data_IF_896234277276
#
_entry.id   IF_896234277276
#
_cell.length_a   1.000
_cell.length_b   1.000
_cell.length_c   1.000
_cell.angle_alpha   90.00
_cell.angle_beta   90.00
_cell.angle_gamma   90.00
#
_symmetry.space_group_name_H-M   'P 1'
#
loop_
_entity.id
_entity.type
_entity.pdbx_description
1 polymer ?
#
# COMPACT_ATOMS: atom_id res chain seq x y z
N UNK A 1 7.72 -18.67 -3.71
CA UNK A 1 6.31 -18.44 -3.39
C UNK A 1 5.68 -20.31 -3.89
N UNK A 2 5.85 -20.89 -2.87
CA UNK A 2 5.44 -22.21 -3.46
C UNK A 2 3.46 -21.72 -2.99
N UNK A 3 2.50 -22.54 -4.47
CA UNK A 3 1.09 -23.20 -4.45
C UNK A 3 0.76 -21.43 -4.45
N UNK A 4 0.96 -20.09 -4.35
CA UNK A 4 0.19 -19.14 -4.97
C UNK A 4 0.36 -18.43 -6.66
N UNK A 5 -0.58 -19.28 -7.04
CA UNK A 5 -0.47 -19.39 -8.19
C UNK A 5 -0.46 -17.79 -9.07
N UNK A 6 0.85 -17.73 -8.90
CA UNK A 6 2.11 -16.65 -9.15
C UNK A 6 1.32 -15.61 -10.70
N UNK A 7 0.85 -15.83 -11.60
CA UNK A 7 -0.16 -15.65 -12.66
C UNK A 7 -1.11 -14.46 -12.22
N UNK A 8 -1.83 -15.50 -10.49
CA UNK A 8 -3.24 -14.63 -10.47
C UNK A 8 -2.75 -13.51 -9.59
N UNK A 9 -1.50 -13.73 -8.72
CA UNK A 9 -1.19 -12.36 -7.95
C UNK A 9 -0.77 -11.34 -9.04
N UNK A 10 0.12 -11.44 -10.24
CA UNK A 10 0.27 -10.42 -11.01
C UNK A 10 -0.70 -9.84 -11.83
N UNK A 11 -2.01 -10.20 -12.07
CA UNK A 11 -2.85 -9.77 -12.60
C UNK A 11 -3.42 -9.13 -11.70
N UNK A 12 -3.62 -9.19 -10.21
CA UNK A 12 -4.23 -8.17 -9.59
C UNK A 12 -3.60 -6.89 -9.15
N UNK A 13 -2.21 -7.54 -9.38
CA UNK A 13 -1.43 -6.46 -8.84
C UNK A 13 -1.47 -5.21 -9.94
N UNK A 14 -1.22 -5.70 -11.77
CA UNK A 14 -1.42 -4.81 -12.45
C UNK A 14 -2.83 -4.44 -12.76
N UNK A 15 -3.77 -4.62 -12.43
CA UNK A 15 -5.29 -4.33 -12.21
C UNK A 15 -5.09 -3.28 -11.16
N UNK A 16 -4.94 -3.51 -9.61
CA UNK A 16 -4.78 -2.49 -8.49
C UNK A 16 -3.70 -1.20 -9.24
N UNK A 17 -2.93 -1.29 -9.60
CA UNK A 17 -1.92 -0.12 -10.36
C UNK A 17 -3.10 0.75 -11.40
N UNK A 18 -3.52 -0.40 -11.51
CA UNK A 18 -4.27 0.46 -13.44
C UNK A 18 -5.56 1.04 -13.27
N UNK A 19 -6.26 0.78 -11.81
CA UNK A 19 -7.38 1.19 -10.97
C UNK A 19 -6.91 2.52 -10.92
N UNK A 20 -5.71 2.91 -10.07
CA UNK A 20 -5.83 4.05 -9.22
C UNK A 20 -4.55 5.20 -9.96
N UNK A 21 -4.48 4.69 -10.73
CA UNK A 21 -3.40 5.10 -11.81
C UNK A 21 -3.89 6.90 -12.15
N UNK A 22 -3.38 8.35 -11.83
CA UNK A 22 -4.14 9.37 -12.58
C UNK A 22 -3.88 9.34 -14.19
N UNK A 23 -4.23 10.44 -14.72
CA UNK A 23 -3.77 10.80 -16.21
C UNK A 23 -2.91 11.20 -16.36
N UNK A 24 -1.78 11.40 -15.57
CA UNK A 24 -0.23 11.64 -15.48
C UNK A 24 0.57 10.42 -15.50
N UNK A 25 0.03 9.22 -14.99
CA UNK A 25 0.60 8.10 -14.95
C UNK A 25 1.11 8.13 -13.75
N UNK A 26 0.84 8.72 -12.96
CA UNK A 26 1.04 8.72 -11.13
C UNK A 26 0.13 8.04 -10.51
N UNK A 27 0.87 7.17 -9.65
CA UNK A 27 0.17 6.04 -8.36
C UNK A 27 0.47 6.93 -6.84
N UNK A 28 -0.61 6.86 -6.34
CA UNK A 28 -0.12 7.34 -5.18
C UNK A 28 0.38 6.13 -4.18
N UNK A 29 1.23 6.63 -2.95
CA UNK A 29 1.92 5.34 -2.38
C UNK A 29 0.75 4.73 -1.64
N UNK A 30 -0.62 5.19 -1.31
CA UNK A 30 -1.49 5.05 -0.49
C UNK A 30 -2.63 4.38 -1.20
N UNK A 31 -2.52 4.61 -2.31
CA UNK A 31 -3.80 4.22 -3.21
C UNK A 31 -3.95 2.50 -3.81
N UNK A 32 -2.96 2.00 -2.98
CA UNK A 32 -3.02 0.61 -3.26
C UNK A 32 -2.75 0.42 -1.56
N UNK A 33 -3.57 -0.05 -1.14
CA UNK A 33 -3.39 -0.95 0.28
C UNK A 33 -3.16 -2.27 0.21
N UNK A 34 -2.69 -2.99 1.20
CA UNK A 34 -2.76 -4.56 1.22
C UNK A 34 -2.77 -4.60 2.63
N UNK A 35 -4.37 -5.31 2.71
CA UNK A 35 -4.60 -5.85 3.88
C UNK A 35 -4.94 -7.46 3.74
N UNK A 36 -4.06 -7.94 4.89
CA UNK A 36 -3.93 -9.64 5.04
C UNK A 36 -4.85 -10.05 5.89
N UNK A 37 -5.28 -11.80 5.96
CA UNK A 37 -6.13 -12.86 6.79
C UNK A 37 -5.43 -13.62 6.97
N UNK A 38 -5.90 -14.55 7.72
CA UNK A 38 -5.48 -15.80 7.52
C UNK A 38 -6.65 -16.69 7.86
N UNK A 39 -6.76 -18.01 7.33
CA UNK A 39 -7.49 -18.78 7.83
C UNK A 39 -8.62 -19.52 6.32
N UNK A 40 -7.87 -19.08 5.24
CA UNK A 40 -8.28 -19.01 4.14
C UNK A 40 -7.30 -19.33 2.83
N UNK A 41 -7.55 -20.10 1.58
CA UNK A 41 -6.99 -20.26 0.61
C UNK A 41 -6.12 -19.31 0.09
N UNK A 42 -5.16 -19.24 -0.34
CA UNK A 42 -4.62 -18.14 -1.30
C UNK A 42 -5.40 -17.75 -2.77
N UNK A 43 -5.60 -18.75 -3.03
CA UNK A 43 -7.02 -18.50 -3.75
C UNK A 43 -8.16 -17.43 -3.55
N UNK A 44 -8.50 -17.54 -2.17
CA UNK A 44 -9.23 -16.52 -2.06
C UNK A 44 -8.75 -15.14 -2.09
N UNK A 45 -7.54 -14.64 -2.78
CA UNK A 45 -6.58 -13.41 -2.79
C UNK A 45 -7.82 -12.58 -3.73
N UNK A 46 -8.08 -11.35 -3.24
CA UNK A 46 -8.81 -10.60 -3.99
C UNK A 46 -8.67 -9.06 -4.42
N UNK A 47 -8.90 -8.29 -4.94
CA UNK A 47 -8.77 -6.85 -5.18
C UNK A 47 -10.23 -6.37 -5.08
N UNK A 48 -10.03 -5.71 -4.40
CA UNK A 48 -11.41 -4.68 -3.80
C UNK A 48 -11.06 -3.25 -3.71
N UNK A 49 -12.27 -2.93 -4.46
CA UNK A 49 -12.43 -1.46 -4.73
C UNK A 49 -12.86 -0.35 -3.94
N UNK A 50 -12.00 -0.09 -2.86
CA UNK A 50 -11.96 0.46 -1.41
C UNK A 50 -10.80 -0.07 -0.28
N UNK A 51 -11.71 0.03 0.60
CA UNK A 51 -11.02 -0.17 1.54
C UNK A 51 -11.50 -1.31 2.43
N UNK A 52 -10.42 -2.03 2.49
CA UNK A 52 -10.97 -3.62 3.66
C UNK A 52 -9.91 -3.30 4.91
N UNK A 53 -10.44 -3.21 6.32
CA UNK A 53 -10.38 -2.91 7.84
C UNK A 53 -10.69 -3.82 8.74
N UNK A 54 -10.13 -3.80 9.87
CA UNK A 54 -10.29 -4.55 11.04
C UNK A 54 -11.08 -3.97 12.23
N UNK A 55 -12.29 -4.09 11.76
CA UNK A 55 -13.21 -2.97 13.27
C UNK A 55 -14.34 -3.30 12.91
N UNK A 56 -14.78 -3.50 14.22
CA UNK A 56 -16.38 -3.75 14.89
C UNK A 56 -16.90 -2.45 14.78
N UNK A 57 -18.16 -2.86 14.45
CA UNK A 57 -19.18 -1.87 14.71
C UNK A 57 -19.46 -0.86 16.08
N UNK A 58 -19.59 0.23 16.33
CA UNK A 58 -19.44 0.87 17.53
C UNK A 58 -20.58 0.40 18.49
N UNK A 59 -21.66 -0.58 18.06
CA UNK A 59 -22.73 -1.02 18.56
C UNK A 59 -23.20 -2.32 18.04
N UNK A 60 -23.35 -3.43 18.53
CA UNK A 60 -24.09 -4.76 18.42
C UNK A 60 -25.51 -4.64 17.16
N UNK A 61 -26.06 -3.65 17.77
CA UNK A 61 -27.29 -3.65 16.98
C UNK A 61 -26.96 -2.78 15.88
N UNK A 62 -25.88 -2.63 15.12
CA UNK A 62 -26.08 -1.52 13.92
C UNK A 62 -26.25 -2.65 12.85
N UNK A 63 -26.63 -2.31 11.70
CA UNK A 63 -26.73 -2.65 10.33
C UNK A 63 -25.59 -3.46 10.14
N UNK A 64 -25.42 -4.43 9.86
CA UNK A 64 -24.02 -4.81 9.20
C UNK A 64 -23.74 -5.26 7.56
N UNK A 65 -24.65 -4.65 6.85
CA UNK A 65 -25.00 -4.20 5.30
C UNK A 65 -25.29 -2.80 4.85
N UNK A 66 -24.81 -2.24 4.30
CA UNK A 66 -25.98 -0.86 3.58
C UNK A 66 -25.15 -0.68 2.35
N UNK A 67 -26.19 -0.79 1.55
CA UNK A 67 -25.57 -0.41 0.10
C UNK A 67 -26.09 0.57 -0.08
N UNK A 68 -25.44 1.45 -1.24
CA UNK A 68 -25.85 3.06 -1.74
C UNK A 68 -25.36 3.70 -0.68
N UNK A 69 -24.45 3.78 0.14
CA UNK A 69 -24.08 4.20 1.31
C UNK A 69 -24.24 5.79 1.24
N UNK A 70 -24.25 6.71 2.16
CA UNK A 70 -23.65 7.90 2.13
C UNK A 70 -23.05 7.66 3.69
N UNK A 71 -21.36 8.22 3.60
CA UNK A 71 -20.52 8.16 4.17
C UNK A 71 -20.26 9.68 5.02
N UNK A 72 -20.27 9.76 5.82
CA UNK A 72 -19.63 10.70 6.66
C UNK A 72 -17.88 10.23 7.34
N UNK A 73 -16.81 11.03 7.52
CA UNK A 73 -15.16 10.78 8.22
C UNK A 73 -15.33 12.19 8.76
N UNK A 74 -14.91 11.99 10.05
CA UNK A 74 -15.44 12.50 11.54
C UNK A 74 -14.12 12.59 12.17
N UNK A 75 -13.30 13.97 12.25
CA UNK A 75 -12.01 14.26 13.16
C UNK A 75 -12.25 14.59 14.61
N UNK A 76 -13.65 13.91 14.80
CA UNK A 76 -14.01 14.48 16.21
C UNK A 76 -14.36 13.21 17.49
N UNK A 77 -14.35 13.41 18.65
CA UNK A 77 -15.37 12.20 19.56
C UNK A 77 -16.82 12.55 19.37
N UNK A 78 -17.41 11.84 19.36
CA UNK A 78 -18.50 12.00 19.40
C UNK A 78 -19.69 11.36 20.57
N UNK A 79 -19.70 12.34 21.74
CA UNK A 79 -20.09 12.55 22.82
C UNK A 79 -20.63 14.42 23.29
N UNK A 80 -21.34 14.22 24.64
CA UNK A 80 -21.77 15.83 25.03
C UNK A 80 -20.51 16.17 25.35
N UNK A 81 -20.52 17.86 24.44
CA UNK A 81 -19.63 18.67 24.59
C UNK A 81 -19.16 18.65 26.25
N UNK A 82 -18.03 18.26 26.95
CA UNK A 82 -18.11 18.90 28.37
C UNK A 82 -17.94 20.16 27.85
N UNK A 83 -18.64 21.45 28.42
CA UNK A 83 -18.44 23.18 28.23
C UNK A 83 -17.20 22.73 29.26
N UNK A 84 -16.29 23.72 28.71
CA UNK A 84 -15.14 24.51 29.28
C UNK A 84 -15.44 24.85 30.29
N UNK A 85 -16.75 25.45 30.96
CA UNK A 85 -17.08 25.83 31.92
C UNK A 85 -17.49 24.77 33.08
N UNK A 86 -16.12 25.03 34.21
CA UNK A 86 -16.42 23.96 35.55
C UNK A 86 -17.53 24.92 36.32
N UNK A 87 -18.60 24.62 36.04
CA UNK A 87 -19.78 25.06 36.99
C UNK A 87 -20.36 23.58 37.34
N UNK A 88 -19.80 23.58 38.50
CA UNK A 88 -20.58 22.42 40.03
C UNK A 88 -21.88 22.87 39.73
N UNK A 89 -22.28 21.91 39.21
CA UNK A 89 -23.74 21.90 39.20
C UNK A 89 -24.30 21.00 40.53
N UNK A 90 -24.55 21.80 41.70
CA UNK A 90 -24.78 21.36 43.30
C UNK A 90 -26.48 20.81 42.56
N UNK A 91 -25.95 19.52 42.78
CA UNK A 91 -27.72 18.30 42.36
C UNK A 91 -28.18 18.25 43.52
N UNK A 92 -29.06 19.00 44.08
CA UNK A 92 -29.68 19.09 45.53
C UNK A 92 -30.95 18.20 45.63
N UNK A 93 -31.71 17.87 44.65
CA UNK A 93 -32.96 16.73 44.48
C UNK A 93 -32.72 16.13 42.87
N UNK A 94 -33.50 14.94 43.75
CA UNK A 94 -33.39 13.67 42.28
C UNK A 94 -34.24 14.19 41.18
N UNK A 95 -35.54 15.05 41.07
CA UNK A 95 -35.83 15.82 40.12
C UNK A 95 -34.72 16.60 39.00
N UNK A 96 -34.00 17.31 39.75
CA UNK A 96 -32.85 17.87 39.05
C UNK A 96 -31.66 17.24 38.49
N UNK A 97 -31.35 15.72 38.95
CA UNK A 97 -30.60 14.86 38.46
C UNK A 97 -31.39 14.15 37.18
N UNK A 98 -32.38 13.60 37.30
CA UNK A 98 -33.52 13.55 36.32
C UNK A 98 -32.99 14.43 35.45
N UNK A 99 -33.79 15.31 35.30
CA UNK A 99 -33.52 16.31 34.32
C UNK A 99 -32.55 17.07 33.53
N UNK A 100 -31.01 16.74 34.30
CA UNK A 100 -29.70 16.88 33.61
C UNK A 100 -29.48 15.48 32.86
N UNK A 101 -29.74 14.40 33.37
CA UNK A 101 -29.54 13.14 32.42
C UNK A 101 -30.59 13.17 31.37
N UNK A 102 -31.87 13.97 31.59
CA UNK A 102 -32.78 13.81 30.49
C UNK A 102 -31.93 14.88 29.52
N UNK A 103 -31.45 15.97 30.17
CA UNK A 103 -31.26 16.74 28.87
C UNK A 103 -29.63 16.35 28.29
N UNK A 104 -28.47 15.62 28.74
CA UNK A 104 -27.56 14.68 28.34
C UNK A 104 -27.76 14.06 27.34
N UNK A 105 -28.92 13.09 28.05
CA UNK A 105 -29.68 11.90 26.79
C UNK A 105 -30.03 12.82 25.60
N UNK A 106 -30.79 13.88 25.58
CA UNK A 106 -31.27 15.45 24.30
C UNK A 106 -30.38 15.67 23.87
N UNK A 107 -29.09 15.94 23.85
CA UNK A 107 -27.99 16.02 23.21
C UNK A 107 -27.14 15.03 22.84
N UNK A 108 -26.69 13.64 23.49
CA UNK A 108 -26.59 12.37 22.42
C UNK A 108 -27.43 12.20 21.51
N UNK A 109 -28.76 12.49 21.34
CA UNK A 109 -29.76 11.99 20.24
C UNK A 109 -29.63 13.00 19.59
N UNK A 110 -29.25 14.23 19.54
CA UNK A 110 -29.64 15.17 18.83
C UNK A 110 -28.06 15.20 17.97
N UNK A 111 -27.02 14.44 17.95
CA UNK A 111 -25.77 14.17 16.99
C UNK A 111 -26.49 12.93 15.86
N UNK A 112 -27.30 12.06 16.30
CA UNK A 112 -27.55 11.02 15.86
C UNK A 112 -28.72 11.59 15.41
N UNK A 113 -29.59 12.58 15.28
CA UNK A 113 -30.66 12.94 14.81
C UNK A 113 -29.92 13.82 13.59
N UNK A 114 -28.86 14.46 13.84
CA UNK A 114 -27.91 15.69 12.91
C UNK A 114 -27.51 14.91 11.79
N UNK A 115 -27.27 13.69 12.04
CA UNK A 115 -26.30 13.01 10.69
C UNK A 115 -27.73 11.95 10.05
N UNK A 116 -28.39 11.62 11.01
CA UNK A 116 -29.97 11.35 10.19
C UNK A 116 -30.58 12.34 9.40
N UNK A 117 -30.21 13.37 9.69
CA UNK A 117 -30.90 14.79 8.75
C UNK A 117 -30.45 14.95 7.55
N UNK A 118 -28.90 14.64 7.88
CA UNK A 118 -28.29 15.30 6.93
C UNK A 118 -27.83 13.94 5.75
N UNK A 119 -29.11 12.87 5.59
CA UNK A 119 -28.67 11.69 5.43
C UNK A 119 -27.41 10.55 5.19
N UNK A 120 -26.50 10.30 6.47
CA UNK A 120 -25.53 9.78 6.71
C UNK A 120 -26.28 8.60 6.57
N UNK A 121 -25.56 7.23 6.13
CA UNK A 121 -25.93 5.76 6.95
C UNK A 121 -24.96 5.42 7.14
N UNK A 122 -23.61 6.21 7.03
CA UNK A 122 -21.95 4.89 7.65
C UNK A 122 -21.47 6.16 8.13
N UNK A 123 -21.15 5.94 9.19
CA UNK A 123 -19.99 6.79 10.04
C UNK A 123 -18.81 6.37 10.23
N UNK A 124 -17.10 6.80 10.15
CA UNK A 124 -16.35 6.75 10.06
C UNK A 124 -15.31 7.68 11.40
N UNK A 125 -15.53 7.74 12.53
CA UNK A 125 -14.81 8.57 13.32
C UNK A 125 -13.42 8.29 13.92
N UNK A 126 -12.58 8.87 13.72
CA UNK A 126 -11.23 8.83 14.20
C UNK A 126 -11.05 9.06 15.89
N UNK A 127 -11.93 9.01 16.31
CA UNK A 127 -11.83 9.44 17.59
C UNK A 127 -13.33 8.67 18.37
N UNK A 128 -13.64 8.13 19.44
CA UNK A 128 -14.05 7.72 20.63
C UNK A 128 -15.23 7.63 20.16
N UNK A 129 -16.35 7.27 19.59
CA UNK A 129 -17.93 7.14 20.24
C UNK A 129 -18.15 6.96 20.90
N UNK A 130 -19.22 7.55 22.10
CA UNK A 130 -19.87 6.95 23.18
C UNK A 130 -20.65 6.39 22.76
N UNK A 131 -20.66 5.31 24.13
CA UNK A 131 -21.98 4.08 24.48
C UNK A 131 -23.35 4.20 23.75
N UNK A 132 -23.77 5.42 24.66
CA UNK A 132 -24.93 6.34 24.31
C UNK A 132 -25.27 6.65 22.87
N UNK A 133 -24.07 7.05 22.40
CA UNK A 133 -24.23 7.70 20.82
C UNK A 133 -24.67 7.03 19.94
N UNK A 134 -23.68 5.81 20.26
CA UNK A 134 -23.41 4.62 19.26
C UNK A 134 -24.91 4.10 19.73
N UNK A 135 -25.37 4.16 20.85
CA UNK A 135 -26.97 3.06 20.80
C UNK A 135 -28.40 4.20 20.02
N UNK A 136 -27.91 5.21 20.17
CA UNK A 136 -28.79 6.30 19.29
C UNK A 136 -28.56 6.40 17.73
N UNK A 137 -27.07 5.95 16.94
CA UNK A 137 -27.01 5.65 16.03
C UNK A 137 -27.37 4.30 15.52
N UNK A 138 -27.68 3.45 16.08
CA UNK A 138 -27.82 2.57 16.19
C UNK A 138 -29.46 2.30 15.80
N UNK A 139 -30.15 3.05 16.69
CA UNK A 139 -31.99 3.31 16.36
C UNK A 139 -31.87 4.01 15.62
N UNK A 140 -31.39 5.09 14.98
CA UNK A 140 -31.39 5.80 13.75
C UNK A 140 -31.29 5.04 12.34
N UNK A 141 -30.24 3.50 12.49
CA UNK A 141 -29.84 2.59 11.78
C UNK A 141 -28.74 2.92 11.09
N UNK A 142 -27.85 3.59 11.14
CA UNK A 142 -26.78 4.39 10.75
C UNK A 142 -25.77 3.32 11.63
N UNK A 143 -24.46 3.19 10.29
CA UNK A 143 -23.26 1.87 10.88
C UNK A 143 -22.18 2.96 11.25
N UNK A 144 -21.57 2.86 12.74
CA UNK A 144 -20.68 3.69 12.50
C UNK A 144 -19.34 2.58 13.18
N UNK A 145 -18.42 3.44 13.14
CA UNK A 145 -17.10 2.72 13.80
C UNK A 145 -16.24 3.57 14.30
N UNK A 146 -15.35 3.58 14.93
CA UNK A 146 -14.89 4.51 16.41
C UNK A 146 -13.73 3.99 16.66
N UNK A 147 -12.82 5.01 16.75
CA UNK A 147 -11.00 4.93 16.96
C UNK A 147 -10.44 4.80 15.81
N UNK A 148 -11.18 4.78 14.14
CA UNK A 148 -10.26 4.66 12.93
C UNK A 148 -9.57 5.25 12.86
N UNK A 149 -8.56 4.92 12.71
CA UNK A 149 -6.61 5.20 12.26
C UNK A 149 -6.70 6.78 11.64
N UNK A 150 -5.45 7.19 11.31
CA UNK A 150 -5.33 8.46 10.71
C UNK A 150 -5.35 7.79 9.59
N UNK A 151 -5.01 6.85 9.02
CA UNK A 151 -4.42 6.20 7.61
C UNK A 151 -5.72 5.77 6.79
N UNK A 152 -6.47 5.25 7.97
CA UNK A 152 -7.53 5.18 7.59
C UNK A 152 -8.76 5.76 7.11
N UNK A 153 -9.06 6.40 8.47
CA UNK A 153 -9.94 7.79 7.56
C UNK A 153 -9.66 8.87 6.64
N UNK A 154 -7.94 8.67 6.15
CA UNK A 154 -7.56 9.27 4.77
C UNK A 154 -7.94 8.43 3.60
N UNK A 155 -7.96 6.48 3.60
CA UNK A 155 -7.98 6.33 3.04
C UNK A 155 -9.82 6.34 2.62
N UNK A 156 -10.97 6.35 3.72
CA UNK A 156 -12.24 6.39 3.57
C UNK A 156 -12.39 7.81 2.50
N UNK A 157 -12.50 8.52 3.22
CA UNK A 157 -12.01 10.09 3.04
C UNK A 157 -11.58 10.04 0.78
N UNK A 158 -10.48 9.36 0.81
CA UNK A 158 -10.52 9.14 -0.63
C UNK A 158 -10.84 7.92 -1.65
N UNK A 159 -11.64 6.83 -0.76
CA UNK A 159 -11.82 5.93 -1.11
C UNK A 159 -13.62 6.56 -1.44
N UNK A 160 -14.42 7.25 -1.12
CA UNK A 160 -16.11 7.80 -1.17
C UNK A 160 -16.11 9.75 -1.42
N UNK A 161 -15.06 10.12 -1.64
CA UNK A 161 -14.89 11.36 -2.32
C UNK A 161 -15.70 12.55 -0.63
N UNK A 162 -15.43 11.13 0.62
CA UNK A 162 -16.17 12.06 1.72
C UNK A 162 -15.03 13.38 2.13
N UNK A 163 -15.19 14.35 3.01
CA UNK A 163 -14.05 15.56 3.62
C UNK A 163 -14.33 15.21 4.80
N UNK A 164 -13.14 15.32 5.49
CA UNK A 164 -12.69 14.92 6.38
C UNK A 164 -13.80 16.03 7.58
N UNK A 165 -14.41 16.14 8.61
CA UNK A 165 -14.80 16.87 9.08
C UNK A 165 -14.87 17.30 10.96
N UNK A 166 -14.44 18.17 11.26
CA UNK A 166 -13.83 18.27 12.69
C UNK A 166 -15.27 18.75 13.38
N UNK A 167 -15.99 19.19 12.89
CA UNK A 167 -17.26 19.33 13.83
C UNK A 167 -18.80 18.92 13.08
N UNK A 168 -19.89 18.86 13.36
CA UNK A 168 -21.28 18.68 12.92
C UNK A 168 -22.05 19.82 12.67
N UNK A 169 -21.50 20.92 12.70
CA UNK A 169 -22.28 22.21 12.90
C UNK A 169 -22.05 22.32 11.06
N UNK A 170 -23.25 22.65 10.62
CA UNK A 170 -23.48 22.82 9.11
C UNK A 170 -22.51 21.63 8.09
N UNK A 171 -23.28 20.38 8.70
CA UNK A 171 -22.85 19.52 7.72
C UNK A 171 -23.83 19.89 6.32
N UNK A 172 -23.32 19.71 4.86
CA UNK A 172 -23.16 19.80 3.72
C UNK A 172 -23.50 18.59 3.43
N UNK A 173 -24.39 18.18 1.93
CA UNK A 173 -24.19 17.15 1.37
C UNK A 173 -23.25 17.05 0.52
N UNK A 174 -21.97 18.22 0.25
CA UNK A 174 -20.92 18.18 -0.32
C UNK A 174 -19.33 17.89 0.44
N UNK A 175 -19.89 17.83 1.88
CA UNK A 175 -19.03 17.09 2.51
C UNK A 175 -18.92 15.47 2.68
N UNK A 176 -19.98 15.22 2.49
CA UNK A 176 -20.50 13.80 2.55
C UNK A 176 -19.80 12.74 1.29
N UNK A 177 -19.36 11.57 1.14
CA UNK A 177 -19.00 10.86 0.56
C UNK A 177 -19.77 9.47 0.07
N UNK A 178 -19.62 8.50 -1.02
CA UNK A 178 -20.37 7.81 -1.41
C UNK A 178 -19.94 6.58 -1.43
N UNK A 179 -20.97 5.71 -0.97
CA UNK A 179 -19.83 3.87 -1.01
C UNK A 179 -21.16 3.14 -2.03
N UNK A 180 -20.55 2.31 -3.06
CA UNK A 180 -21.38 1.44 -3.13
C UNK A 180 -22.16 0.50 -2.12
N UNK A 181 -20.85 0.24 -1.50
CA UNK A 181 -21.49 -0.77 -0.27
C UNK A 181 -20.40 -0.62 0.91
N UNK A 182 -21.03 -0.85 2.28
CA UNK A 182 -20.06 -1.27 3.59
C UNK A 182 -20.90 -2.49 4.08
N UNK A 183 -19.82 -3.71 4.38
CA UNK A 183 -20.42 -4.84 4.79
C UNK A 183 -19.48 -5.40 5.49
N UNK A 184 -19.91 -5.91 6.73
CA UNK A 184 -19.38 -6.26 8.08
C UNK A 184 -19.34 -8.07 7.97
N UNK A 185 -18.33 -8.07 7.63
CA UNK A 185 -18.18 -9.88 7.80
C UNK A 185 -17.50 -10.60 8.90
N UNK A 186 -17.61 -11.63 9.12
CA UNK A 186 -16.97 -12.32 10.42
C UNK A 186 -16.13 -13.16 9.95
N UNK A 187 -14.49 -12.95 9.44
CA UNK A 187 -13.71 -13.77 9.35
C UNK A 187 -12.82 -14.08 10.73
N UNK A 188 -12.84 -15.74 11.03
CA UNK A 188 -11.99 -15.96 11.82
C UNK A 188 -12.18 -15.60 13.56
N UNK A 189 -13.43 -14.97 13.61
CA UNK A 189 -13.76 -14.80 14.63
C UNK A 189 -13.86 -13.44 14.90
N UNK A 190 -12.89 -12.66 14.18
CA UNK A 190 -13.22 -11.24 14.31
C UNK A 190 -14.09 -10.54 12.73
N UNK A 191 -14.47 -9.19 13.12
CA UNK A 191 -15.18 -8.79 11.94
C UNK A 191 -14.25 -7.92 11.03
N UNK A 192 -14.21 -8.20 9.95
CA UNK A 192 -13.67 -7.08 8.75
C UNK A 192 -14.80 -6.20 7.99
N UNK A 193 -14.46 -5.12 7.65
CA UNK A 193 -15.52 -4.65 6.89
C UNK A 193 -14.71 -4.29 5.19
N UNK A 194 -15.32 -4.40 4.46
CA UNK A 194 -15.42 -3.87 3.36
C UNK A 194 -15.56 -2.55 3.33
N UNK A 195 -15.50 -1.59 2.90
CA UNK A 195 -15.86 -0.60 2.06
C UNK A 195 -15.79 -0.77 0.67
N UNK A 196 -16.79 -0.49 -0.06
CA UNK A 196 -16.53 -0.94 -1.57
C UNK A 196 -16.63 0.92 -2.20
N UNK A 197 -15.54 1.55 -2.21
CA UNK A 197 -16.13 2.59 -3.31
C UNK A 197 -17.00 2.95 -4.53
N UNK A 198 -16.95 4.09 -5.20
CA UNK A 198 -17.93 4.28 -6.70
C UNK A 198 -16.96 3.51 -7.85
N UNK A 199 -17.48 3.82 -8.93
CA UNK A 199 -16.24 3.63 -9.97
C UNK A 199 -15.21 4.52 -10.20
N UNK A 200 -15.40 5.83 -9.45
CA UNK A 200 -14.17 6.42 -9.55
C UNK A 200 -13.27 6.41 -8.50
N UNK A 201 -13.39 5.38 -7.60
CA UNK A 201 -12.73 5.15 -6.41
C UNK A 201 -10.92 4.92 -6.89
N UNK A 202 -10.67 6.34 -6.21
CA UNK A 202 -8.99 5.99 -6.29
C UNK A 202 -7.74 5.47 -5.20
N UNK A 203 -9.11 4.56 -4.18
CA UNK A 203 -8.13 3.62 -3.49
C UNK A 203 -8.95 2.20 -3.52
N UNK A 204 -7.98 1.06 -3.46
CA UNK A 204 -7.74 -0.36 -3.87
C UNK A 204 -6.99 -0.72 -2.78
N UNK A 205 -7.99 -1.98 -2.03
CA UNK A 205 -7.45 -2.61 -1.14
C UNK A 205 -6.76 -4.36 -1.88
N UNK A 206 -5.49 -4.85 -1.45
CA UNK A 206 -5.43 -6.19 -2.34
C UNK A 206 -5.97 -7.02 -0.87
N UNK A 207 -6.58 -7.35 -0.42
CA UNK A 207 -7.03 -8.42 0.35
C UNK A 207 -6.80 -9.88 0.45
N UNK A 208 -5.53 -9.97 0.79
CA UNK A 208 -4.35 -11.36 0.71
C UNK A 208 -5.36 -12.27 1.69
N UNK A 209 -4.93 -13.87 1.41
CA UNK A 209 -5.48 -14.25 1.87
C UNK A 209 -4.70 -15.51 1.99
N UNK A 210 -4.28 -16.98 2.81
CA UNK A 210 -3.51 -17.64 3.26
C UNK A 210 -3.63 -18.55 4.19
N UNK A 211 -3.12 -19.75 4.35
CA UNK A 211 -3.52 -21.15 5.56
C UNK A 211 -3.18 -20.88 6.76
N UNK A 212 -2.03 -19.92 6.74
CA UNK A 212 -1.17 -20.10 7.76
C UNK A 212 -0.48 -18.23 7.54
N UNK A 213 -0.03 -17.47 9.01
CA UNK A 213 0.54 -16.32 8.97
C UNK A 213 2.12 -16.08 7.97
N UNK A 214 2.89 -17.47 8.21
CA UNK A 214 3.61 -17.26 7.74
C UNK A 214 3.58 -17.15 5.52
N UNK A 215 2.54 -17.71 4.93
CA UNK A 215 2.32 -17.81 4.16
C UNK A 215 1.95 -16.33 3.83
N UNK A 216 0.86 -16.02 4.68
CA UNK A 216 0.39 -14.49 4.26
C UNK A 216 1.27 -13.46 4.05
N UNK A 217 2.30 -13.17 5.40
CA UNK A 217 3.22 -12.89 5.31
C UNK A 217 4.92 -12.68 3.77
N UNK A 218 4.89 -14.21 3.29
CA UNK A 218 5.41 -14.48 2.27
C UNK A 218 4.42 -13.75 0.98
N UNK A 219 3.01 -13.93 1.06
CA UNK A 219 2.52 -13.08 0.04
C UNK A 219 2.42 -11.72 -0.03
N UNK A 220 2.47 -10.87 1.22
CA UNK A 220 2.67 -9.80 1.42
C UNK A 220 3.92 -9.16 0.43
N UNK A 221 5.14 -9.71 0.93
CA UNK A 221 6.36 -9.61 0.43
C UNK A 221 6.44 -9.47 -0.59
N UNK A 222 6.13 -10.96 -1.47
CA UNK A 222 5.64 -10.42 -2.61
C UNK A 222 4.83 -9.56 -3.64
N UNK A 223 3.38 -9.48 -3.40
CA UNK A 223 3.03 -8.27 -3.62
C UNK A 223 3.60 -6.65 -3.55
N UNK A 224 4.17 -6.51 -2.20
CA UNK A 224 4.86 -5.26 -2.33
C UNK A 224 6.29 -5.20 -3.03
N UNK A 225 6.56 -6.11 -3.26
CA UNK A 225 7.75 -6.09 -4.46
C UNK A 225 7.18 -6.05 -5.94
N UNK A 226 6.24 -6.52 -5.85
CA UNK A 226 5.88 -6.50 -7.54
C UNK A 226 5.02 -5.06 -7.78
N UNK A 227 4.35 -4.45 -6.57
CA UNK A 227 3.88 -3.28 -6.78
C UNK A 227 4.77 -2.44 -6.84
N UNK A 228 6.14 -2.32 -6.03
CA UNK A 228 7.06 -0.83 -6.41
C UNK A 228 7.59 -1.15 -7.87
N UNK A 229 7.88 -2.41 -8.40
CA UNK A 229 8.10 -2.54 -9.34
C UNK A 229 7.37 -2.20 -10.92
N UNK A 230 5.85 -2.74 -10.28
CA UNK A 230 4.71 -1.93 -11.25
C UNK A 230 4.75 -0.97 -11.67
N UNK A 231 4.24 -0.36 -10.56
CA UNK A 231 4.25 1.56 -10.67
C UNK A 231 5.82 1.75 -10.97
N UNK A 232 6.89 1.40 -10.81
CA UNK A 232 7.89 1.92 -11.55
C UNK A 232 8.01 1.93 -12.53
N UNK A 233 7.38 0.53 -13.56
CA UNK A 233 7.68 0.44 -14.91
C UNK A 233 6.44 1.00 -15.20
N UNK A 234 5.17 1.57 -14.70
CA UNK A 234 3.99 2.24 -14.96
C UNK A 234 4.17 3.78 -15.04
N UNK A 235 5.12 4.22 -14.40
CA UNK A 235 5.26 5.83 -14.14
C UNK A 235 6.48 6.25 -15.47
N UNK A 236 7.97 5.38 -14.86
CA UNK A 236 8.39 5.58 -16.23
C UNK A 236 8.68 5.44 -17.85
N UNK A 237 7.34 4.40 -18.06
CA UNK A 237 7.42 4.04 -19.07
C UNK A 237 8.22 3.08 -20.19
N UNK A 238 9.21 2.95 -19.36
CA UNK A 238 10.47 2.38 -19.60
C UNK A 238 10.83 1.05 -19.01
N UNK A 239 11.13 -0.08 -19.93
CA UNK A 239 11.48 -1.44 -19.42
C UNK A 239 12.82 -1.76 -20.13
N UNK A 240 13.42 -2.43 -19.05
CA UNK A 240 14.44 -3.06 -20.13
C UNK A 240 14.60 -4.92 -19.71
N UNK A 241 15.51 -5.69 -20.54
CA UNK A 241 15.50 -6.77 -19.78
C UNK A 241 16.58 -7.01 -18.81
N UNK A 242 15.47 -8.26 -18.09
CA UNK A 242 16.51 -8.15 -16.84
C UNK A 242 17.63 -9.22 -16.67
N UNK A 243 17.42 -9.78 -15.33
CA UNK A 243 18.66 -11.42 -15.14
C UNK A 243 20.03 -10.71 -15.60
N UNK A 244 20.71 -9.84 -15.33
CA UNK A 244 22.16 -9.01 -15.61
C UNK A 244 22.06 -8.62 -16.89
N UNK A 245 21.20 -8.59 -18.03
CA UNK A 245 21.28 -7.86 -19.44
C UNK A 245 22.07 -7.13 -19.42
N UNK A 246 21.08 -6.29 -18.83
CA UNK A 246 21.28 -4.50 -19.02
C UNK A 246 23.11 -4.29 -18.54
N UNK A 247 23.12 -4.77 -16.93
CA UNK A 247 24.52 -5.08 -16.60
C UNK A 247 25.49 -5.07 -16.92
N UNK A 248 25.79 -6.71 -17.77
CA UNK A 248 26.27 -6.64 -18.88
C UNK A 248 26.95 -5.73 -20.20
N UNK A 249 25.45 -5.16 -20.70
CA UNK A 249 26.09 -3.94 -21.64
C UNK A 249 26.06 -3.14 -21.07
N UNK A 250 26.25 -2.29 -19.75
CA UNK A 250 26.34 -1.29 -19.32
C UNK A 250 28.29 -1.51 -19.04
N UNK A 251 28.77 -2.65 -18.18
CA UNK A 251 30.02 -2.88 -18.14
C UNK A 251 30.83 -2.96 -19.52
N UNK A 252 29.97 -3.50 -20.94
CA UNK A 252 30.68 -3.56 -22.39
C UNK A 252 31.17 -2.11 -22.61
N UNK A 253 30.35 -1.49 -22.29
CA UNK A 253 30.04 -0.03 -22.76
C UNK A 253 30.87 1.04 -22.33
N UNK A 254 31.14 0.77 -20.86
CA UNK A 254 32.16 1.66 -19.88
C UNK A 254 34.12 0.54 -20.56
N UNK A 255 33.76 -0.16 -20.84
CA UNK A 255 35.66 -1.02 -21.10
C UNK A 255 35.51 -0.12 -22.59
N UNK A 256 34.49 -0.27 -23.29
CA UNK A 256 34.79 0.46 -24.81
C UNK A 256 34.92 1.90 -24.77
N UNK A 257 34.23 2.89 -23.69
CA UNK A 257 34.44 3.88 -23.46
C UNK A 257 35.90 4.48 -22.65
N UNK A 258 36.59 3.02 -21.83
CA UNK A 258 37.35 3.59 -21.27
C UNK A 258 38.93 3.42 -22.09
N UNK A 259 38.58 3.33 -23.50
CA UNK A 259 39.76 3.19 -24.59
C UNK A 259 39.77 4.70 -24.83
N UNK A 260 38.86 5.49 -25.08
CA UNK A 260 38.72 7.25 -25.03
C UNK A 260 39.37 8.37 -24.10
N UNK A 261 39.73 6.99 -22.65
CA UNK A 261 40.12 7.96 -21.76
C UNK A 261 41.67 7.52 -21.50
N UNK A 262 42.36 8.53 -20.93
CA UNK A 262 43.98 8.71 -20.95
C UNK A 262 44.37 8.70 -19.75
N UNK A 263 45.20 7.70 -18.86
CA UNK A 263 45.57 7.60 -17.84
C UNK A 263 44.85 7.73 -16.64
N UNK A 264 45.24 7.71 -15.45
CA UNK A 264 44.31 7.08 -14.19
C UNK A 264 42.82 7.22 -14.26
N UNK A 265 42.48 7.93 -15.26
CA UNK A 265 41.05 7.77 -15.15
C UNK A 265 40.40 6.68 -15.98
N UNK A 266 40.93 5.73 -17.03
CA UNK A 266 41.00 5.02 -17.34
C UNK A 266 40.98 3.61 -16.42
N UNK A 267 41.82 3.48 -15.60
CA UNK A 267 41.52 2.17 -14.45
C UNK A 267 40.11 2.50 -13.22
N UNK A 268 40.17 4.18 -13.23
CA UNK A 268 38.72 3.99 -12.34
C UNK A 268 37.33 3.63 -13.32
N UNK A 269 37.41 3.67 -14.67
CA UNK A 269 36.21 3.35 -15.16
C UNK A 269 36.30 1.80 -15.56
N UNK A 270 37.28 1.02 -16.01
CA UNK A 270 37.49 -0.02 -15.81
C UNK A 270 37.02 -1.09 -14.43
N UNK A 271 37.12 -0.44 -13.31
CA UNK A 271 37.03 -0.83 -11.97
C UNK A 271 35.36 -0.59 -11.83
N UNK A 272 34.91 0.33 -12.23
CA UNK A 272 33.61 0.54 -12.11
C UNK A 272 32.82 -0.58 -12.76
N UNK A 273 33.67 -0.58 -14.25
CA UNK A 273 33.01 -1.70 -14.78
C UNK A 273 32.74 -3.67 -14.43
N UNK A 274 33.87 -3.67 -13.64
CA UNK A 274 34.05 -4.72 -12.95
C UNK A 274 33.53 -4.95 -11.70
N UNK A 275 32.90 -3.82 -11.24
CA UNK A 275 31.72 -3.52 -10.32
C UNK A 275 30.49 -3.84 -10.41
N UNK A 276 30.29 -3.32 -11.91
CA UNK A 276 28.70 -3.57 -12.42
C UNK A 276 28.88 -5.08 -12.72
N UNK A 277 29.58 -5.79 -13.12
CA UNK A 277 29.87 -7.09 -13.31
C UNK A 277 29.72 -8.15 -11.78
N UNK A 278 29.78 -7.23 -11.06
CA UNK A 278 29.23 -8.28 -9.79
C UNK A 278 28.10 -9.07 -9.56
N UNK A 279 26.85 -8.32 -10.23
CA UNK A 279 25.54 -8.41 -10.43
C UNK A 279 25.11 -9.61 -11.15
N UNK A 280 26.27 -9.74 -12.22
CA UNK A 280 25.93 -11.09 -13.35
C UNK A 280 26.31 -12.35 -12.72
N UNK A 281 27.38 -12.22 -12.01
CA UNK A 281 28.20 -12.97 -11.73
C UNK A 281 27.63 -13.19 -10.22
N UNK A 282 26.89 -12.15 -9.36
CA UNK A 282 25.91 -13.26 -8.42
C UNK A 282 25.22 -13.78 -8.73
N UNK A 283 24.12 -13.56 -9.59
CA UNK A 283 23.08 -14.39 -10.18
C UNK A 283 23.66 -15.51 -11.13
N UNK A 284 24.37 -15.19 -11.81
CA UNK A 284 25.49 -17.18 -11.94
C UNK A 284 25.57 -18.11 -10.51
N UNK A 285 26.67 -17.62 -9.43
CA UNK A 285 26.47 -18.21 -8.44
C UNK A 285 25.20 -18.93 -8.17
N UNK A 286 24.65 -18.16 -7.58
CA UNK A 286 22.64 -18.10 -7.21
C UNK A 286 22.12 -19.49 -7.77
N UNK A 287 22.49 -19.58 -9.69
CA UNK A 287 21.80 -20.72 -10.65
C UNK A 287 22.69 -21.38 -10.67
N UNK A 288 23.40 -21.96 -9.87
CA UNK A 288 24.85 -22.97 -9.70
C UNK A 288 25.40 -22.83 -11.24
N UNK A 289 25.94 -21.90 -11.50
CA UNK A 289 26.91 -21.61 -12.73
C UNK A 289 28.18 -21.28 -12.20
N UNK A 290 29.26 -21.74 -12.88
CA UNK A 290 30.55 -20.81 -12.82
C UNK A 290 30.41 -19.56 -13.09
N UNK A 291 30.59 -18.42 -12.16
CA UNK A 291 30.31 -16.74 -12.32
C UNK A 291 31.55 -16.53 -13.34
N UNK A 292 32.69 -17.08 -13.58
CA UNK A 292 33.31 -16.74 -14.40
C UNK A 292 33.00 -17.13 -15.54
N UNK A 293 32.78 -18.41 -16.05
CA UNK A 293 32.52 -18.82 -17.47
C UNK A 293 31.01 -18.54 -17.73
N UNK A 294 29.65 -18.40 -16.86
CA UNK A 294 29.05 -17.61 -17.16
C UNK A 294 29.26 -16.06 -17.86
N UNK A 295 29.88 -15.15 -16.98
CA UNK A 295 30.25 -13.86 -17.60
C UNK A 295 30.89 -13.80 -18.76
N UNK A 296 31.96 -14.76 -19.51
CA UNK A 296 32.27 -15.03 -20.42
C UNK A 296 31.45 -15.33 -21.69
N UNK A 297 30.82 -16.51 -21.31
CA UNK A 297 29.36 -16.68 -22.17
C UNK A 297 28.31 -15.74 -22.47
N UNK A 298 28.09 -14.48 -21.68
CA UNK A 298 26.93 -13.75 -21.29
C UNK A 298 27.65 -12.75 -22.22
N UNK A 299 29.02 -12.26 -22.36
CA UNK A 299 29.63 -11.01 -22.87
C UNK A 299 30.20 -11.52 -24.56
N UNK A 300 30.03 -12.89 -24.65
CA UNK A 300 30.06 -13.55 -26.09
C UNK A 300 28.82 -13.53 -26.65
N UNK A 301 27.62 -13.42 -26.43
CA UNK A 301 26.54 -13.15 -26.76
C UNK A 301 25.82 -12.09 -27.00
N UNK A 302 26.05 -10.86 -26.38
CA UNK A 302 26.35 -9.47 -26.06
C UNK A 302 27.00 -8.99 -27.17
N UNK A 303 28.60 -9.68 -27.46
CA UNK A 303 29.19 -9.48 -28.61
C UNK A 303 28.75 -9.36 -30.00
N UNK A 304 28.04 -10.73 -29.99
CA UNK A 304 27.49 -10.96 -31.01
C UNK A 304 25.86 -10.76 -31.80
N UNK A 305 25.91 -9.60 -30.93
CA UNK A 305 24.87 -8.48 -30.92
C UNK A 305 23.28 -9.30 -30.42
N UNK A 306 23.13 -10.05 -29.53
CA UNK A 306 22.19 -11.23 -29.08
C UNK A 306 21.95 -10.25 -27.41
N UNK A 307 20.96 -10.15 -27.28
CA UNK A 307 20.33 -9.93 -25.86
C UNK A 307 20.42 -11.18 -24.91
N UNK A 308 21.21 -11.05 -23.67
CA UNK A 308 21.24 -12.60 -22.96
C UNK A 308 21.92 -12.02 -21.70
N UNK A 309 20.90 -13.02 -20.44
CA UNK A 309 20.30 -12.80 -19.31
C UNK A 309 21.14 -14.47 -18.65
N UNK A 310 21.03 -14.21 -17.52
CA UNK A 310 20.50 -15.66 -16.70
C UNK A 310 19.42 -15.60 -16.22
N UNK A 311 18.83 -16.74 -17.09
CA UNK A 311 17.72 -17.41 -16.22
C UNK A 311 17.72 -18.65 -15.42
N UNK A 312 16.69 -18.44 -14.46
CA UNK A 312 16.76 -19.72 -13.99
C UNK A 312 15.55 -20.75 -14.51
N UNK A 313 15.98 -22.30 -14.96
CA UNK A 313 15.44 -22.77 -15.06
C UNK A 313 15.12 -24.17 -13.94
N UNK A 314 14.10 -24.36 -13.54
CA UNK A 314 14.00 -25.32 -12.40
C UNK A 314 15.63 -24.97 -11.16
N UNK A 315 15.92 -25.85 -11.43
CA UNK A 315 17.58 -25.86 -10.36
C UNK A 315 18.50 -25.41 -10.65
N UNK A 316 18.64 -25.37 -12.19
CA UNK A 316 20.17 -24.95 -13.18
C UNK A 316 19.64 -23.51 -13.79
N UNK A 317 20.88 -22.68 -13.94
CA UNK A 317 20.86 -21.49 -14.85
C UNK A 317 21.12 -22.03 -16.15
N UNK A 318 20.29 -21.51 -16.83
CA UNK A 318 20.74 -20.71 -18.40
C UNK A 318 21.07 -19.66 -19.26
N UNK A 319 21.85 -19.52 -19.96
CA UNK A 319 21.93 -17.89 -20.68
C UNK A 319 20.58 -18.04 -21.88
N UNK A 320 20.01 -16.92 -21.65
CA UNK A 320 18.93 -17.12 -22.73
C UNK A 320 18.69 -15.30 -23.04
N UNK A 321 17.60 -15.49 -24.19
CA UNK A 321 17.17 -14.03 -23.95
C UNK A 321 16.08 -13.72 -22.85
N UNK A 322 16.53 -12.60 -22.03
CA UNK A 322 15.38 -12.11 -20.85
C UNK A 322 13.63 -12.01 -21.36
N UNK A 323 13.51 -11.25 -22.27
CA UNK A 323 12.53 -10.55 -22.92
C UNK A 323 11.71 -12.10 -23.92
N UNK A 324 12.44 -12.77 -23.97
CA UNK A 324 11.53 -14.34 -24.49
C UNK A 324 10.62 -14.78 -23.08
N UNK A 325 11.99 -14.86 -21.95
CA UNK A 325 11.03 -15.53 -20.74
C UNK A 325 10.37 -14.35 -19.87
N UNK A 326 10.26 -13.17 -20.17
CA UNK A 326 9.33 -12.30 -19.80
C UNK A 326 10.05 -11.60 -18.78
N UNK A 327 11.41 -11.75 -18.59
CA UNK A 327 12.32 -11.57 -17.37
C UNK A 327 12.95 -10.35 -17.52
N UNK A 328 11.87 -9.05 -17.38
CA UNK A 328 12.02 -7.65 -17.67
C UNK A 328 12.24 -6.37 -15.86
N UNK A 329 12.62 -5.19 -16.29
CA UNK A 329 12.99 -4.98 -15.16
C UNK A 329 12.35 -3.50 -15.44
N UNK A 330 12.26 -2.47 -14.56
CA UNK A 330 11.91 -0.82 -15.22
C UNK A 330 13.17 -0.39 -15.24
N UNK A 331 13.20 0.92 -16.29
CA UNK A 331 14.56 1.23 -16.63
C UNK A 331 15.33 2.21 -15.93
N UNK A 332 14.14 3.01 -14.97
CA UNK A 332 13.99 3.81 -13.73
C UNK A 332 15.00 3.10 -12.24
N UNK A 333 14.51 2.00 -11.81
CA UNK A 333 15.05 0.99 -11.19
C UNK A 333 17.09 0.97 -11.69
N UNK A 334 16.97 0.39 -12.94
CA UNK A 334 18.34 0.20 -12.90
C UNK A 334 19.45 1.58 -12.91
N UNK A 335 18.56 2.53 -13.43
CA UNK A 335 19.21 3.76 -12.96
C UNK A 335 19.28 4.27 -11.74
N UNK A 336 18.22 4.14 -11.29
CA UNK A 336 18.32 4.74 -9.75
C UNK A 336 19.33 3.69 -8.91
N UNK A 337 19.35 2.61 -9.08
CA UNK A 337 20.63 1.35 -8.60
C UNK A 337 22.32 1.76 -8.72
N UNK A 338 22.21 2.70 -10.05
CA UNK A 338 23.65 2.67 -10.47
C UNK A 338 24.31 4.31 -10.35
N UNK A 339 23.25 4.60 -9.66
CA UNK A 339 23.54 6.28 -9.25
C UNK A 339 23.56 6.26 -8.12
N UNK A 340 22.43 5.52 -6.70
CA UNK A 340 22.79 5.28 -5.74
C UNK A 340 24.32 4.89 -5.37
N UNK A 341 24.97 3.66 -5.83
CA UNK A 341 25.94 2.89 -5.49
C UNK A 341 26.96 3.85 -5.58
N UNK A 342 26.72 4.53 -6.89
CA UNK A 342 27.75 5.94 -7.54
C UNK A 342 28.14 6.42 -6.66
N UNK A 343 27.12 7.56 -5.91
CA UNK A 343 26.64 8.33 -4.77
C UNK A 343 27.57 7.46 -3.34
N UNK A 344 27.25 6.21 -3.12
CA UNK A 344 27.48 5.61 -1.93
C UNK A 344 29.52 5.61 -1.61
N UNK A 345 29.55 4.73 -2.87
CA UNK A 345 31.02 4.97 -3.64
C UNK A 345 31.75 6.11 -3.10
N UNK A 346 31.00 7.41 -3.90
CA UNK A 346 32.31 8.77 -3.78
C UNK A 346 31.91 8.95 -2.50
N UNK A 347 31.11 9.15 -1.86
CA UNK A 347 30.95 9.50 -0.33
C UNK A 347 32.08 8.68 0.73
N UNK A 348 32.25 7.17 0.33
CA UNK A 348 33.27 6.32 0.94
C UNK A 348 34.93 6.98 0.55
N UNK A 349 35.18 7.53 -0.58
CA UNK A 349 36.28 7.58 -1.02
C UNK A 349 36.57 8.90 0.05
N UNK A 350 36.00 9.84 -0.17
CA UNK A 350 35.79 11.19 -0.04
C UNK A 350 35.97 11.21 1.86
N UNK A 351 36.13 10.12 2.49
CA UNK A 351 36.29 10.04 4.06
C UNK A 351 37.71 10.21 4.20
N UNK A 352 38.41 11.00 4.53
CA UNK A 352 39.87 11.49 5.23
C UNK A 352 40.45 10.78 6.61
N UNK A 353 39.47 10.51 7.30
CA UNK A 353 39.38 10.73 8.70
C UNK A 353 38.18 9.75 9.56
N UNK A 354 38.61 9.14 9.96
CA UNK A 354 37.54 8.14 10.80
C UNK A 354 37.42 8.71 12.80
N UNK A 355 37.23 9.81 13.14
CA UNK A 355 37.34 9.99 14.22
C UNK A 355 36.36 9.15 15.44
N UNK A 356 37.23 7.82 15.93
CA UNK A 356 36.53 6.97 17.14
C UNK A 356 36.44 7.86 18.24
N UNK A 357 35.20 7.87 19.02
CA UNK A 357 34.46 8.09 20.17
C UNK A 357 34.44 7.30 20.98
N UNK A 358 35.48 6.86 21.93
CA UNK A 358 35.13 6.03 22.89
C UNK A 358 33.73 6.34 24.06
#
# INVERSE_FOLDING_TARGET
>A
TGDIATGVLAEIVVDAVLQVADDDRRVGRDDVRVFTRTGASAAATELVRGVVFESEPANDNMPRSVEDATVAVLDMKLDVRSGEIDTEYTITSVDQLDAALSAEDAERRAIAETLSAAGVDVVFASKKISDPVAAHLADAGILAFSNVTESEAHAFARATGARRLGTLDDVEASDLGTAASVRVERHGGDDVTFLEGSDDSRTVTLYVRGSTDHVVDEAERAIDDALGVTVAAYEDGEIVPGAGAVEVAIADRLRSGANAVTGRKSLAVEAFADAVDAIPRTLAENAGLDPIDALVDLRAEHDAGTTAGLISEGQTGIIADPIEYGVLDPAAVKREAVESATEASTMIVRIDDVIASN
#
